data_IF_292540953570
#
_entry.id   IF_292540953570
#
_cell.length_a   1.000
_cell.length_b   1.000
_cell.length_c   1.000
_cell.angle_alpha   90.00
_cell.angle_beta   90.00
_cell.angle_gamma   90.00
#
_symmetry.space_group_name_H-M   'P 1'
#
loop_
_entity.id
_entity.type
_entity.pdbx_description
1 polymer ?
2 non-polymer ?
3 water ?
#
# COMPACT_ATOMS: atom_id res chain seq x y z
N UNK A 4 20.87 -14.62 -10.43
CA UNK A 4 21.15 -15.53 -9.28
C UNK A 4 20.72 -16.95 -9.65
N UNK A 5 21.62 -17.95 -9.52
CA UNK A 5 21.26 -19.33 -9.85
C UNK A 5 20.16 -19.89 -8.96
N UNK A 6 19.20 -20.61 -9.57
CA UNK A 6 18.37 -21.53 -8.81
C UNK A 6 19.31 -22.38 -7.94
N UNK A 7 18.93 -22.61 -6.68
CA UNK A 7 19.75 -23.41 -5.78
C UNK A 7 20.73 -22.60 -4.93
N UNK A 8 21.07 -21.37 -5.33
CA UNK A 8 21.89 -20.50 -4.49
C UNK A 8 21.28 -20.43 -3.10
N UNK A 9 22.14 -20.57 -2.07
CA UNK A 9 21.72 -20.64 -0.67
C UNK A 9 22.06 -19.34 0.04
N UNK A 10 21.02 -18.69 0.58
CA UNK A 10 21.15 -17.43 1.28
C UNK A 10 21.06 -17.69 2.77
N UNK A 11 21.85 -16.98 3.57
CA UNK A 11 21.69 -17.11 4.99
C UNK A 11 21.28 -15.74 5.52
N UNK A 12 20.19 -15.76 6.29
CA UNK A 12 19.66 -14.51 6.78
C UNK A 12 20.41 -14.17 8.07
N UNK A 13 20.06 -13.02 8.65
CA UNK A 13 20.78 -12.48 9.80
C UNK A 13 20.58 -13.37 11.01
N UNK A 14 19.43 -14.06 11.09
CA UNK A 14 19.17 -14.97 12.19
C UNK A 14 19.80 -16.35 11.94
N UNK A 15 20.41 -16.57 10.79
CA UNK A 15 21.11 -17.83 10.56
C UNK A 15 20.26 -18.91 9.89
N UNK A 16 19.00 -18.59 9.55
CA UNK A 16 18.18 -19.49 8.75
C UNK A 16 18.71 -19.49 7.32
N UNK A 17 18.58 -20.62 6.64
CA UNK A 17 19.11 -20.76 5.30
C UNK A 17 17.95 -20.88 4.33
N UNK A 18 18.12 -20.24 3.17
CA UNK A 18 17.08 -20.06 2.19
C UNK A 18 17.65 -20.41 0.85
N UNK A 19 16.96 -21.28 0.12
CA UNK A 19 17.41 -21.68 -1.20
C UNK A 19 16.49 -21.01 -2.21
N UNK A 20 17.09 -20.31 -3.18
CA UNK A 20 16.33 -19.67 -4.24
C UNK A 20 15.67 -20.70 -5.14
N UNK A 21 14.50 -20.31 -5.65
CA UNK A 21 13.90 -20.90 -6.84
C UNK A 21 14.00 -19.94 -8.03
N UNK A 22 12.96 -19.98 -8.88
CA UNK A 22 12.94 -19.29 -10.16
C UNK A 22 12.54 -17.82 -9.97
N UNK A 23 13.19 -16.94 -10.71
CA UNK A 23 12.79 -15.52 -10.66
C UNK A 23 11.35 -15.38 -11.14
N UNK A 24 10.75 -14.23 -10.88
CA UNK A 24 9.39 -13.93 -11.29
C UNK A 24 9.35 -12.52 -11.88
N UNK A 30 12.88 -4.37 -9.00
CA UNK A 30 14.03 -5.25 -8.68
C UNK A 30 13.74 -6.72 -8.96
N UNK A 31 14.55 -7.60 -8.36
CA UNK A 31 14.52 -9.03 -8.61
C UNK A 31 13.86 -9.78 -7.45
N UNK A 32 12.90 -10.66 -7.80
CA UNK A 32 12.11 -11.40 -6.82
C UNK A 32 12.04 -12.88 -7.22
N UNK A 33 12.41 -13.76 -6.29
CA UNK A 33 12.56 -15.18 -6.52
C UNK A 33 11.67 -15.99 -5.59
N UNK A 34 11.22 -17.16 -6.03
CA UNK A 34 10.67 -18.11 -5.11
C UNK A 34 11.79 -18.53 -4.16
N UNK A 35 11.43 -18.91 -2.93
CA UNK A 35 12.41 -19.35 -1.97
C UNK A 35 11.85 -20.50 -1.15
N UNK A 36 12.76 -21.38 -0.71
CA UNK A 36 12.40 -22.39 0.29
C UNK A 36 13.35 -22.35 1.46
N UNK A 37 12.89 -22.69 2.68
CA UNK A 37 13.79 -22.94 3.81
C UNK A 37 14.55 -24.20 3.42
N UNK A 38 15.81 -24.30 3.85
CA UNK A 38 16.53 -25.57 3.74
C UNK A 38 15.88 -26.61 4.65
N UNK A 39 15.43 -26.19 5.85
CA UNK A 39 14.90 -27.10 6.84
C UNK A 39 13.38 -27.21 6.68
N UNK A 40 12.90 -28.45 6.45
CA UNK A 40 11.50 -28.79 6.24
C UNK A 40 10.89 -27.94 5.11
N UNK A 41 11.42 -28.07 3.86
CA UNK A 41 10.82 -27.40 2.71
C UNK A 41 9.55 -28.13 2.30
N UNK A 42 8.48 -27.36 2.10
CA UNK A 42 7.22 -27.88 1.56
C UNK A 42 7.37 -28.06 0.05
N UNK A 43 6.51 -28.91 -0.52
CA UNK A 43 6.45 -29.15 -1.95
C UNK A 43 6.52 -27.80 -2.67
N UNK A 44 5.64 -26.91 -2.22
CA UNK A 44 5.30 -25.66 -2.89
C UNK A 44 5.84 -24.48 -2.09
N UNK A 45 6.46 -23.52 -2.78
CA UNK A 45 7.03 -22.33 -2.13
C UNK A 45 5.92 -21.48 -1.50
N UNK A 46 6.13 -21.08 -0.24
CA UNK A 46 5.27 -20.16 0.50
C UNK A 46 6.06 -18.88 0.80
N UNK A 47 7.30 -18.78 0.28
CA UNK A 47 8.16 -17.62 0.51
C UNK A 47 8.73 -17.13 -0.80
N UNK A 48 9.06 -15.82 -0.83
CA UNK A 48 9.83 -15.26 -1.92
C UNK A 48 10.99 -14.46 -1.33
N UNK A 49 12.00 -14.21 -2.17
CA UNK A 49 13.15 -13.41 -1.77
C UNK A 49 13.22 -12.22 -2.72
N UNK A 50 13.21 -11.03 -2.14
CA UNK A 50 13.39 -9.78 -2.87
C UNK A 50 14.85 -9.36 -2.71
N UNK A 51 15.51 -9.12 -3.85
CA UNK A 51 16.94 -8.85 -3.87
C UNK A 51 17.17 -7.50 -4.55
N UNK A 52 18.17 -6.78 -4.06
CA UNK A 52 18.56 -5.49 -4.61
C UNK A 52 20.01 -5.28 -4.18
N UNK A 53 20.70 -4.32 -4.83
CA UNK A 53 22.01 -3.88 -4.39
C UNK A 53 21.95 -3.51 -2.91
N UNK A 54 23.09 -3.62 -2.22
CA UNK A 54 23.17 -3.24 -0.82
C UNK A 54 22.91 -1.74 -0.66
N UNK A 55 23.39 -0.95 -1.64
CA UNK A 55 23.16 0.49 -1.68
C UNK A 55 21.70 0.77 -2.07
N UNK A 56 21.10 -0.16 -2.83
CA UNK A 56 19.66 -0.16 -3.12
C UNK A 56 19.01 0.38 -1.84
N UNK A 57 18.44 1.58 -1.96
CA UNK A 57 17.94 2.31 -0.82
C UNK A 57 16.47 2.01 -0.50
N UNK A 58 15.56 1.81 -1.49
CA UNK A 58 14.17 1.50 -1.19
C UNK A 58 13.98 0.16 -0.49
N UNK A 59 14.86 -0.81 -0.78
CA UNK A 59 14.71 -2.10 -0.11
C UNK A 59 15.03 -1.91 1.38
N UNK A 60 15.99 -1.04 1.69
CA UNK A 60 16.35 -0.80 3.08
C UNK A 60 15.21 -0.13 3.82
N UNK A 61 14.51 0.81 3.16
CA UNK A 61 13.34 1.44 3.76
C UNK A 61 12.27 0.40 4.08
N UNK A 62 12.04 -0.47 3.11
CA UNK A 62 11.19 -1.62 3.27
C UNK A 62 11.65 -2.49 4.45
N UNK A 63 12.95 -2.79 4.52
CA UNK A 63 13.43 -3.66 5.58
C UNK A 63 13.10 -3.06 6.94
N UNK A 64 13.28 -1.74 7.08
CA UNK A 64 13.02 -1.06 8.33
C UNK A 64 11.56 -1.19 8.71
N UNK A 65 10.68 -0.94 7.73
CA UNK A 65 9.26 -1.09 7.98
C UNK A 65 8.93 -2.51 8.45
N UNK A 66 9.35 -3.50 7.66
CA UNK A 66 8.93 -4.88 7.89
C UNK A 66 9.49 -5.39 9.22
N UNK A 67 10.77 -5.09 9.48
CA UNK A 67 11.39 -5.53 10.72
C UNK A 67 10.68 -4.90 11.92
N UNK A 68 10.25 -3.66 11.80
CA UNK A 68 9.64 -2.97 12.92
C UNK A 68 8.17 -3.35 13.04
N UNK A 69 7.46 -3.48 11.92
CA UNK A 69 6.00 -3.45 11.96
C UNK A 69 5.41 -4.82 11.69
N UNK A 70 6.03 -5.61 10.81
CA UNK A 70 5.39 -6.84 10.38
C UNK A 70 5.80 -7.99 11.30
N UNK A 71 5.53 -7.79 12.61
CA UNK A 71 5.71 -8.83 13.62
C UNK A 71 4.48 -9.76 13.63
N UNK A 72 4.69 -11.01 13.20
CA UNK A 72 3.62 -11.97 12.99
C UNK A 72 2.71 -12.05 14.22
N UNK A 73 3.32 -12.15 15.41
CA UNK A 73 2.55 -12.37 16.63
C UNK A 73 1.81 -11.10 17.04
N UNK A 74 2.43 -9.92 16.84
CA UNK A 74 1.76 -8.66 17.17
C UNK A 74 0.52 -8.47 16.28
N UNK A 75 0.66 -8.78 15.00
CA UNK A 75 -0.43 -8.73 14.05
C UNK A 75 -1.52 -9.70 14.48
N UNK A 76 -1.10 -10.92 14.84
CA UNK A 76 -2.06 -11.93 15.32
C UNK A 76 -2.88 -11.37 16.50
N UNK A 77 -2.23 -10.70 17.45
CA UNK A 77 -2.92 -10.17 18.62
C UNK A 77 -3.89 -9.09 18.18
N UNK A 78 -3.50 -8.29 17.18
CA UNK A 78 -4.30 -7.16 16.73
C UNK A 78 -5.55 -7.69 16.03
N UNK A 79 -5.34 -8.65 15.14
CA UNK A 79 -6.41 -9.22 14.33
C UNK A 79 -7.49 -9.74 15.27
N UNK A 80 -7.03 -10.40 16.33
CA UNK A 80 -7.94 -11.03 17.28
C UNK A 80 -8.72 -9.99 18.09
N UNK A 81 -8.02 -8.97 18.59
CA UNK A 81 -8.65 -7.93 19.39
C UNK A 81 -9.64 -7.13 18.56
N UNK A 82 -9.30 -6.90 17.29
CA UNK A 82 -10.07 -6.06 16.38
C UNK A 82 -11.06 -6.87 15.54
N UNK A 83 -11.14 -8.18 15.75
CA UNK A 83 -12.10 -9.03 15.04
C UNK A 83 -11.93 -8.93 13.53
N UNK A 84 -10.68 -8.86 13.04
CA UNK A 84 -10.46 -8.79 11.60
C UNK A 84 -10.32 -10.20 11.07
N UNK A 85 -10.85 -10.49 9.90
CA UNK A 85 -10.59 -11.79 9.30
C UNK A 85 -9.11 -11.90 8.95
N UNK A 86 -8.49 -10.80 8.51
CA UNK A 86 -7.06 -10.81 8.26
C UNK A 86 -6.57 -9.37 8.18
N UNK A 87 -5.25 -9.23 8.10
CA UNK A 87 -4.66 -7.93 7.85
C UNK A 87 -3.75 -8.05 6.63
N UNK A 88 -3.95 -7.13 5.69
CA UNK A 88 -3.26 -7.18 4.41
C UNK A 88 -1.82 -6.65 4.47
N UNK A 89 -1.03 -7.14 5.45
CA UNK A 89 0.39 -6.88 5.48
C UNK A 89 1.14 -8.18 5.19
N UNK A 90 2.04 -8.27 4.19
CA UNK A 90 2.77 -9.50 3.94
C UNK A 90 3.68 -9.83 5.13
N UNK A 91 3.87 -11.11 5.37
CA UNK A 91 4.75 -11.52 6.45
C UNK A 91 6.20 -11.43 6.00
N UNK A 92 7.03 -11.15 7.00
CA UNK A 92 8.45 -10.96 6.84
C UNK A 92 9.15 -12.06 7.61
N UNK A 93 10.11 -12.72 6.96
CA UNK A 93 10.73 -13.91 7.53
C UNK A 93 12.22 -13.73 7.85
N UNK A 94 12.89 -12.79 7.21
CA UNK A 94 14.31 -12.62 7.44
C UNK A 94 14.93 -11.72 6.37
N UNK A 95 16.18 -11.32 6.63
CA UNK A 95 16.91 -10.47 5.72
C UNK A 95 18.38 -10.77 5.87
N UNK A 96 19.16 -10.32 4.89
CA UNK A 96 20.60 -10.44 5.02
C UNK A 96 21.32 -9.89 3.81
N UNK A 97 22.58 -10.28 3.67
CA UNK A 97 23.41 -9.92 2.53
C UNK A 97 23.81 -11.21 1.85
N UNK A 98 24.01 -11.12 0.53
CA UNK A 98 24.62 -12.20 -0.24
C UNK A 98 25.55 -11.57 -1.27
N UNK A 99 26.58 -12.34 -1.70
CA UNK A 99 27.53 -11.86 -2.70
C UNK A 99 27.35 -12.65 -4.00
N UNK A 100 27.36 -11.93 -5.14
CA UNK A 100 27.34 -12.57 -6.45
C UNK A 100 28.18 -11.75 -7.42
N UNK A 101 29.32 -12.33 -7.84
CA UNK A 101 30.25 -11.70 -8.77
C UNK A 101 30.80 -10.41 -8.15
N UNK A 102 31.37 -10.52 -6.95
CA UNK A 102 32.13 -9.43 -6.34
C UNK A 102 31.29 -8.41 -5.57
N UNK A 103 29.97 -8.32 -5.88
CA UNK A 103 29.11 -7.33 -5.27
C UNK A 103 28.27 -7.97 -4.16
N UNK A 104 27.89 -7.16 -3.17
CA UNK A 104 27.06 -7.59 -2.05
C UNK A 104 25.62 -7.10 -2.23
N UNK A 105 24.66 -8.02 -2.12
CA UNK A 105 23.26 -7.67 -2.31
C UNK A 105 22.50 -7.87 -1.00
N UNK A 106 21.58 -6.95 -0.71
CA UNK A 106 20.67 -7.13 0.41
C UNK A 106 19.46 -7.90 -0.08
N UNK A 107 18.90 -8.77 0.77
CA UNK A 107 17.72 -9.51 0.39
C UNK A 107 16.77 -9.56 1.58
N UNK A 108 15.51 -9.75 1.27
CA UNK A 108 14.46 -9.88 2.25
C UNK A 108 13.63 -11.07 1.84
N UNK A 109 13.32 -11.91 2.83
CA UNK A 109 12.49 -13.08 2.65
C UNK A 109 11.08 -12.71 3.12
N UNK A 110 10.13 -12.84 2.20
CA UNK A 110 8.77 -12.33 2.37
C UNK A 110 7.77 -13.44 2.09
N UNK A 111 6.56 -13.23 2.58
CA UNK A 111 5.43 -14.08 2.23
C UNK A 111 5.21 -14.07 0.73
N UNK A 112 4.94 -15.26 0.18
CA UNK A 112 4.60 -15.34 -1.22
C UNK A 112 3.20 -14.79 -1.43
N UNK A 113 3.06 -13.93 -2.46
CA UNK A 113 1.76 -13.36 -2.82
C UNK A 113 1.48 -13.67 -4.29
N UNK A 114 0.27 -13.29 -4.73
CA UNK A 114 -0.17 -13.53 -6.09
C UNK A 114 -0.07 -12.28 -6.95
N UNK A 115 -1.13 -12.02 -7.72
CA UNK A 115 -1.10 -11.06 -8.82
C UNK A 115 -1.42 -9.67 -8.29
N UNK A 116 -0.84 -8.62 -8.90
CA UNK A 116 -1.16 -7.26 -8.49
C UNK A 116 -2.49 -6.85 -9.14
N UNK A 117 -3.14 -5.85 -8.52
CA UNK A 117 -4.47 -5.47 -8.96
C UNK A 117 -4.41 -4.63 -10.23
N UNK A 118 -3.28 -3.99 -10.51
CA UNK A 118 -3.17 -3.25 -11.76
C UNK A 118 -3.42 -4.24 -12.91
N UNK A 119 -2.86 -5.46 -12.82
CA UNK A 119 -2.97 -6.44 -13.89
C UNK A 119 -4.40 -6.95 -14.07
N UNK A 120 -5.16 -7.10 -12.98
CA UNK A 120 -6.47 -7.71 -13.08
C UNK A 120 -7.58 -6.65 -13.09
N UNK A 121 -7.23 -5.39 -13.38
CA UNK A 121 -8.21 -4.32 -13.46
C UNK A 121 -9.01 -4.39 -14.77
N UNK A 122 -10.29 -4.01 -14.69
CA UNK A 122 -11.13 -3.88 -15.87
C UNK A 122 -10.80 -2.65 -16.72
N UNK A 123 -11.75 -2.28 -17.60
CA UNK A 123 -11.70 -1.13 -18.49
C UNK A 123 -11.04 0.06 -17.79
N UNK A 124 -9.96 0.59 -18.39
CA UNK A 124 -9.33 1.80 -17.90
C UNK A 124 -9.13 1.71 -16.39
N UNK A 125 -8.50 0.61 -15.95
CA UNK A 125 -8.05 0.44 -14.58
C UNK A 125 -9.17 0.59 -13.55
N UNK A 126 -10.36 0.03 -13.85
CA UNK A 126 -11.51 0.21 -12.98
C UNK A 126 -11.90 -1.11 -12.32
N UNK A 127 -12.60 -0.98 -11.19
CA UNK A 127 -13.16 -2.12 -10.50
C UNK A 127 -14.62 -1.80 -10.23
N UNK A 128 -15.40 -2.87 -10.00
CA UNK A 128 -16.78 -2.74 -9.59
C UNK A 128 -16.83 -1.99 -8.25
N UNK A 129 -17.94 -1.27 -8.02
CA UNK A 129 -18.03 -0.37 -6.90
C UNK A 129 -17.86 -1.11 -5.56
N UNK A 130 -18.48 -2.27 -5.46
CA UNK A 130 -18.39 -3.05 -4.23
C UNK A 130 -16.92 -3.39 -3.96
N UNK A 131 -16.19 -3.76 -5.02
CA UNK A 131 -14.79 -4.12 -4.88
C UNK A 131 -13.98 -2.89 -4.45
N UNK A 132 -14.29 -1.72 -5.02
CA UNK A 132 -13.60 -0.47 -4.67
C UNK A 132 -13.74 -0.17 -3.19
N UNK A 133 -14.98 -0.22 -2.70
CA UNK A 133 -15.27 0.06 -1.31
C UNK A 133 -14.56 -0.94 -0.40
N UNK A 134 -14.58 -2.25 -0.75
CA UNK A 134 -13.93 -3.25 0.10
C UNK A 134 -12.42 -3.01 0.10
N UNK A 135 -11.83 -2.72 -1.07
CA UNK A 135 -10.39 -2.46 -1.12
C UNK A 135 -10.05 -1.31 -0.20
N UNK A 136 -10.89 -0.27 -0.20
CA UNK A 136 -10.74 0.88 0.66
C UNK A 136 -10.73 0.49 2.14
N UNK A 137 -11.67 -0.39 2.52
CA UNK A 137 -11.76 -0.86 3.89
C UNK A 137 -10.54 -1.70 4.25
N UNK A 138 -10.16 -2.62 3.37
CA UNK A 138 -8.99 -3.44 3.65
C UNK A 138 -7.74 -2.58 3.87
N UNK A 139 -7.59 -1.53 3.04
CA UNK A 139 -6.48 -0.60 3.17
C UNK A 139 -6.59 0.23 4.45
N UNK A 140 -7.81 0.63 4.86
CA UNK A 140 -7.93 1.33 6.14
C UNK A 140 -7.44 0.47 7.31
N UNK A 141 -7.67 -0.83 7.24
CA UNK A 141 -7.23 -1.74 8.29
C UNK A 141 -5.71 -1.77 8.30
N UNK A 142 -5.08 -1.82 7.12
CA UNK A 142 -3.62 -1.80 7.04
C UNK A 142 -3.11 -0.46 7.58
N UNK A 143 -3.72 0.65 7.15
CA UNK A 143 -3.26 1.97 7.54
C UNK A 143 -3.36 2.13 9.06
N UNK A 144 -4.49 1.76 9.65
CA UNK A 144 -4.63 1.92 11.07
C UNK A 144 -3.46 1.21 11.77
N UNK A 145 -3.13 0.00 11.31
CA UNK A 145 -2.09 -0.79 11.97
C UNK A 145 -0.74 -0.13 11.76
N UNK A 146 -0.39 0.24 10.53
CA UNK A 146 0.96 0.75 10.34
C UNK A 146 1.08 2.12 11.00
N UNK A 147 0.00 2.89 10.97
CA UNK A 147 -0.01 4.22 11.59
C UNK A 147 0.18 4.09 13.09
N UNK A 148 -0.50 3.11 13.71
CA UNK A 148 -0.32 2.82 15.12
C UNK A 148 1.15 2.51 15.42
N UNK A 149 1.85 1.94 14.45
CA UNK A 149 3.22 1.49 14.62
C UNK A 149 4.20 2.48 13.97
N UNK A 150 3.79 3.74 13.86
CA UNK A 150 4.66 4.89 13.63
C UNK A 150 5.04 5.08 12.15
N UNK A 151 4.36 4.38 11.25
CA UNK A 151 4.71 4.39 9.83
C UNK A 151 3.56 4.87 8.96
N UNK A 152 3.91 5.52 7.86
CA UNK A 152 2.97 5.78 6.79
C UNK A 152 3.53 5.14 5.54
N UNK A 153 2.65 4.81 4.58
CA UNK A 153 3.02 4.09 3.39
C UNK A 153 3.50 5.04 2.27
N UNK A 154 2.66 6.02 1.90
CA UNK A 154 2.99 7.03 0.91
C UNK A 154 2.79 6.61 -0.55
N UNK A 155 2.26 5.41 -0.82
CA UNK A 155 2.27 4.95 -2.21
C UNK A 155 1.20 3.93 -2.52
N UNK A 156 -0.03 4.16 -2.06
CA UNK A 156 -1.05 3.15 -2.15
C UNK A 156 -1.44 3.35 -3.61
N UNK A 157 -1.60 2.25 -4.34
CA UNK A 157 -2.06 2.28 -5.72
C UNK A 157 -2.23 0.84 -6.16
N UNK A 158 -2.92 0.63 -7.31
CA UNK A 158 -3.31 -0.72 -7.71
C UNK A 158 -2.08 -1.63 -7.86
N UNK A 159 -1.00 -1.10 -8.43
CA UNK A 159 0.19 -1.89 -8.69
C UNK A 159 0.82 -2.37 -7.38
N UNK A 160 0.44 -1.77 -6.24
CA UNK A 160 1.02 -2.14 -4.96
C UNK A 160 0.02 -2.89 -4.09
N UNK A 161 -1.13 -3.24 -4.68
CA UNK A 161 -2.05 -4.15 -4.02
C UNK A 161 -1.94 -5.50 -4.72
N UNK A 162 -1.66 -6.55 -3.94
CA UNK A 162 -1.53 -7.89 -4.48
C UNK A 162 -2.52 -8.81 -3.79
N UNK A 163 -3.11 -9.74 -4.56
CA UNK A 163 -3.87 -10.83 -3.97
C UNK A 163 -2.91 -11.83 -3.33
N UNK A 164 -3.41 -12.61 -2.37
CA UNK A 164 -2.62 -13.62 -1.71
C UNK A 164 -2.29 -14.80 -2.63
N UNK A 165 -1.35 -15.63 -2.17
CA UNK A 165 -1.03 -16.85 -2.87
C UNK A 165 -1.73 -17.98 -2.13
N UNK A 166 -1.23 -18.27 -0.92
CA UNK A 166 -1.84 -19.23 -0.02
C UNK A 166 -3.31 -18.85 0.21
N UNK A 167 -3.64 -17.54 0.33
CA UNK A 167 -5.04 -17.18 0.30
C UNK A 167 -5.31 -16.15 -0.79
N UNK A 168 -5.78 -16.64 -1.96
CA UNK A 168 -6.00 -15.80 -3.14
C UNK A 168 -7.16 -14.83 -3.05
N UNK A 169 -8.02 -14.98 -2.05
CA UNK A 169 -9.11 -14.04 -1.86
C UNK A 169 -8.69 -12.84 -1.00
N UNK A 170 -7.51 -12.86 -0.39
CA UNK A 170 -7.14 -11.75 0.48
C UNK A 170 -6.28 -10.74 -0.28
N UNK A 171 -6.37 -9.46 0.09
CA UNK A 171 -5.61 -8.40 -0.56
C UNK A 171 -4.57 -7.81 0.39
N UNK A 172 -3.40 -7.51 -0.18
CA UNK A 172 -2.21 -7.07 0.55
C UNK A 172 -1.66 -5.76 0.00
N UNK A 173 -1.31 -4.86 0.91
CA UNK A 173 -0.54 -3.68 0.55
C UNK A 173 0.94 -4.03 0.56
N UNK A 174 1.61 -3.85 -0.57
CA UNK A 174 3.03 -4.08 -0.64
C UNK A 174 3.78 -2.81 -1.07
N UNK A 175 5.10 -2.96 -1.11
CA UNK A 175 6.09 -1.98 -1.51
C UNK A 175 6.15 -0.80 -0.56
N UNK A 176 6.76 -1.04 0.60
CA UNK A 176 6.97 0.00 1.60
C UNK A 176 8.23 0.80 1.31
N UNK A 177 8.61 0.86 0.03
CA UNK A 177 9.77 1.59 -0.45
C UNK A 177 9.73 3.09 -0.11
N UNK A 178 8.54 3.71 -0.07
CA UNK A 178 8.38 5.11 0.29
C UNK A 178 7.83 5.28 1.70
N UNK A 179 7.88 4.21 2.51
CA UNK A 179 7.28 4.26 3.81
C UNK A 179 8.11 5.20 4.68
N UNK A 180 7.48 5.74 5.70
CA UNK A 180 8.13 6.80 6.43
C UNK A 180 7.71 6.69 7.89
N UNK A 181 8.71 6.74 8.79
CA UNK A 181 8.39 6.74 10.20
C UNK A 181 8.05 8.16 10.64
N UNK A 182 6.75 8.45 10.80
CA UNK A 182 6.26 9.80 10.99
C UNK A 182 6.21 10.18 12.48
N UNK A 183 6.34 9.20 13.36
CA UNK A 183 6.13 9.40 14.76
C UNK A 183 7.12 8.54 15.56
N UNK A 184 8.44 8.61 15.31
CA UNK A 184 9.40 7.73 15.99
C UNK A 184 9.33 7.95 17.49
N UNK A 185 9.05 6.87 18.21
CA UNK A 185 8.86 6.90 19.66
C UNK A 185 7.90 8.02 20.09
N UNK A 186 6.79 8.16 19.34
CA UNK A 186 5.71 9.04 19.72
C UNK A 186 5.99 10.52 19.43
N UNK A 187 7.13 10.82 18.82
CA UNK A 187 7.47 12.18 18.50
C UNK A 187 7.03 12.46 17.05
N UNK A 188 5.89 13.11 16.87
CA UNK A 188 5.34 13.32 15.55
C UNK A 188 6.24 14.30 14.83
N UNK A 189 6.52 14.02 13.55
CA UNK A 189 7.38 14.96 12.83
C UNK A 189 6.71 16.33 12.79
N UNK A 190 7.54 17.37 12.71
CA UNK A 190 7.06 18.73 12.51
C UNK A 190 6.66 18.97 11.07
N UNK A 191 5.77 19.94 10.87
CA UNK A 191 5.34 20.36 9.55
C UNK A 191 6.40 21.31 8.99
N UNK A 192 6.97 20.95 7.84
CA UNK A 192 7.97 21.77 7.18
C UNK A 192 7.86 21.50 5.69
N UNK A 193 7.57 22.55 4.93
CA UNK A 193 7.56 22.47 3.47
C UNK A 193 9.00 22.53 2.99
N UNK A 194 9.46 21.50 2.32
CA UNK A 194 10.81 21.51 1.79
C UNK A 194 10.73 21.71 0.28
N UNK A 195 11.04 22.92 -0.25
CA UNK A 195 10.87 23.18 -1.68
C UNK A 195 12.04 22.61 -2.48
N UNK A 196 12.94 21.90 -1.82
CA UNK A 196 13.97 21.13 -2.52
C UNK A 196 13.52 19.69 -2.74
N UNK A 197 12.46 19.24 -2.06
CA UNK A 197 12.13 17.82 -2.06
C UNK A 197 10.63 17.61 -2.23
N UNK A 198 10.06 18.35 -3.19
CA UNK A 198 8.65 18.28 -3.49
C UNK A 198 8.32 17.17 -4.48
N UNK A 199 7.03 16.80 -4.50
CA UNK A 199 6.42 16.02 -5.56
C UNK A 199 6.97 14.61 -5.58
N UNK A 200 7.23 14.05 -4.40
CA UNK A 200 7.61 12.66 -4.29
C UNK A 200 6.33 11.83 -4.37
N UNK A 201 6.54 10.55 -4.69
CA UNK A 201 5.46 9.57 -4.72
C UNK A 201 5.06 9.30 -6.15
N UNK A 202 4.00 8.51 -6.32
CA UNK A 202 3.38 8.31 -7.62
C UNK A 202 2.51 9.53 -7.91
N UNK A 203 2.90 10.30 -8.93
CA UNK A 203 2.34 11.63 -9.15
C UNK A 203 0.81 11.53 -9.24
N UNK A 204 0.28 10.49 -9.90
CA UNK A 204 -1.16 10.38 -10.10
C UNK A 204 -1.88 10.42 -8.75
N UNK A 205 -1.28 9.84 -7.69
CA UNK A 205 -2.00 9.59 -6.45
C UNK A 205 -1.39 10.26 -5.22
N UNK A 206 -0.18 10.82 -5.32
CA UNK A 206 0.51 11.31 -4.13
C UNK A 206 -0.29 12.44 -3.48
N UNK A 207 -0.10 12.61 -2.15
CA UNK A 207 -0.80 13.63 -1.40
C UNK A 207 -0.31 15.05 -1.71
N UNK A 208 -1.14 16.04 -1.33
CA UNK A 208 -0.77 17.46 -1.41
C UNK A 208 0.44 17.78 -0.52
N UNK A 209 0.50 17.16 0.66
CA UNK A 209 1.66 17.28 1.54
C UNK A 209 2.92 16.80 0.81
N UNK A 210 2.84 15.66 0.11
CA UNK A 210 3.98 15.21 -0.67
C UNK A 210 4.28 16.23 -1.78
N UNK A 211 3.26 16.72 -2.49
CA UNK A 211 3.50 17.74 -3.49
C UNK A 211 4.24 18.93 -2.88
N UNK A 212 3.88 19.34 -1.66
CA UNK A 212 4.50 20.52 -1.06
C UNK A 212 5.83 20.23 -0.39
N UNK A 213 6.30 18.97 -0.43
CA UNK A 213 7.53 18.54 0.21
C UNK A 213 7.42 18.47 1.73
N UNK A 214 6.22 18.24 2.23
CA UNK A 214 5.98 18.06 3.65
C UNK A 214 6.20 16.59 3.99
N UNK A 215 6.77 16.31 5.15
CA UNK A 215 6.98 14.93 5.54
C UNK A 215 5.62 14.25 5.68
N UNK A 216 5.51 13.03 5.14
CA UNK A 216 4.24 12.32 5.11
C UNK A 216 3.79 12.07 6.54
N UNK A 217 2.50 12.32 6.78
CA UNK A 217 1.81 11.99 8.03
C UNK A 217 0.59 11.14 7.71
N UNK A 218 -0.24 10.87 8.72
CA UNK A 218 -1.32 9.93 8.53
C UNK A 218 -2.35 10.40 7.51
N UNK A 219 -2.71 11.69 7.54
CA UNK A 219 -3.72 12.18 6.62
C UNK A 219 -3.33 11.92 5.16
N UNK A 220 -2.03 11.93 4.86
CA UNK A 220 -1.59 11.75 3.48
C UNK A 220 -1.99 10.36 2.97
N UNK A 221 -1.87 9.32 3.81
CA UNK A 221 -2.24 7.99 3.35
C UNK A 221 -3.73 7.89 3.07
N UNK A 222 -4.56 8.57 3.88
CA UNK A 222 -6.00 8.56 3.71
C UNK A 222 -6.35 9.31 2.42
N UNK A 223 -5.68 10.44 2.21
CA UNK A 223 -5.90 11.24 1.00
C UNK A 223 -5.60 10.41 -0.25
N UNK A 224 -4.46 9.72 -0.25
CA UNK A 224 -4.00 8.96 -1.39
C UNK A 224 -4.98 7.83 -1.68
N UNK A 225 -5.47 7.20 -0.60
CA UNK A 225 -6.44 6.12 -0.75
C UNK A 225 -7.77 6.63 -1.36
N UNK A 226 -8.16 7.85 -0.99
CA UNK A 226 -9.29 8.52 -1.62
C UNK A 226 -9.09 8.71 -3.13
N UNK A 227 -7.92 9.22 -3.55
CA UNK A 227 -7.66 9.40 -4.96
C UNK A 227 -7.71 8.05 -5.65
N UNK A 228 -7.16 7.01 -5.02
CA UNK A 228 -7.18 5.67 -5.58
C UNK A 228 -8.62 5.21 -5.81
N UNK A 229 -9.48 5.35 -4.80
CA UNK A 229 -10.80 4.78 -4.95
C UNK A 229 -11.55 5.55 -6.03
N UNK A 230 -11.29 6.84 -6.14
CA UNK A 230 -11.96 7.64 -7.18
C UNK A 230 -11.51 7.12 -8.54
N UNK A 231 -10.21 6.87 -8.69
CA UNK A 231 -9.63 6.35 -9.93
C UNK A 231 -10.16 4.96 -10.28
N UNK A 232 -10.27 4.06 -9.29
CA UNK A 232 -10.76 2.71 -9.47
C UNK A 232 -12.24 2.71 -9.89
N UNK A 233 -13.03 3.65 -9.36
CA UNK A 233 -14.47 3.66 -9.63
C UNK A 233 -14.75 4.35 -10.97
N UNK A 234 -14.18 5.53 -11.16
CA UNK A 234 -14.56 6.39 -12.32
C UNK A 234 -13.66 6.20 -13.54
N UNK A 235 -12.48 5.62 -13.39
CA UNK A 235 -11.68 5.26 -14.58
C UNK A 235 -10.59 6.20 -15.04
N UNK A 236 -10.45 7.35 -14.42
CA UNK A 236 -9.42 8.33 -14.82
C UNK A 236 -9.68 9.47 -13.86
N UNK A 237 -8.65 10.21 -13.54
CA UNK A 237 -8.79 11.28 -12.54
C UNK A 237 -8.76 12.58 -13.33
N UNK A 238 -9.27 13.68 -12.77
CA UNK A 238 -9.31 14.96 -13.48
C UNK A 238 -7.96 15.43 -14.03
N UNK A 239 -6.86 14.93 -13.45
CA UNK A 239 -5.52 15.30 -13.87
C UNK A 239 -4.86 14.23 -14.74
N UNK A 240 -5.64 13.30 -15.33
CA UNK A 240 -5.10 12.27 -16.20
C UNK A 240 -4.15 12.85 -17.25
N UNK A 241 -4.51 14.02 -17.82
CA UNK A 241 -3.72 14.60 -18.90
C UNK A 241 -2.51 15.38 -18.40
N UNK A 242 -2.26 15.40 -17.08
CA UNK A 242 -1.25 16.30 -16.51
C UNK A 242 -0.10 15.57 -15.83
N UNK A 243 0.00 14.26 -16.03
CA UNK A 243 0.82 13.46 -15.12
C UNK A 243 2.30 13.84 -15.22
N UNK A 244 2.76 14.35 -16.37
CA UNK A 244 4.17 14.68 -16.53
C UNK A 244 4.46 16.08 -15.98
N UNK A 245 3.43 16.71 -15.37
CA UNK A 245 3.52 18.06 -14.86
C UNK A 245 3.08 18.07 -13.39
N UNK A 246 3.98 17.81 -12.41
CA UNK A 246 3.60 17.72 -11.00
C UNK A 246 2.86 18.92 -10.42
N UNK A 247 3.27 20.14 -10.81
CA UNK A 247 2.62 21.35 -10.32
C UNK A 247 1.14 21.35 -10.72
N UNK A 248 0.86 21.04 -11.99
CA UNK A 248 -0.52 21.01 -12.47
C UNK A 248 -1.31 19.94 -11.72
N UNK A 249 -0.69 18.79 -11.44
CA UNK A 249 -1.39 17.77 -10.69
C UNK A 249 -1.76 18.33 -9.31
N UNK A 250 -0.79 18.95 -8.62
CA UNK A 250 -1.03 19.58 -7.33
C UNK A 250 -2.21 20.54 -7.38
N UNK A 251 -2.21 21.40 -8.40
CA UNK A 251 -3.30 22.35 -8.59
C UNK A 251 -4.65 21.64 -8.73
N UNK A 252 -4.68 20.59 -9.56
CA UNK A 252 -5.92 19.89 -9.81
C UNK A 252 -6.42 19.22 -8.52
N UNK A 253 -5.48 18.65 -7.76
CA UNK A 253 -5.85 18.00 -6.50
C UNK A 253 -6.34 19.07 -5.51
N UNK A 254 -5.67 20.21 -5.46
CA UNK A 254 -6.09 21.29 -4.56
C UNK A 254 -7.54 21.69 -4.86
N UNK A 255 -7.83 21.91 -6.15
CA UNK A 255 -9.16 22.31 -6.58
C UNK A 255 -10.18 21.24 -6.21
N UNK A 256 -9.84 19.96 -6.44
CA UNK A 256 -10.78 18.89 -6.13
C UNK A 256 -11.13 18.92 -4.64
N UNK A 257 -10.13 18.99 -3.76
CA UNK A 257 -10.44 18.97 -2.33
C UNK A 257 -11.16 20.25 -1.94
N UNK A 258 -10.73 21.38 -2.50
CA UNK A 258 -11.31 22.67 -2.19
C UNK A 258 -12.80 22.70 -2.57
N UNK A 259 -13.19 21.94 -3.60
CA UNK A 259 -14.56 21.99 -4.09
C UNK A 259 -15.35 20.74 -3.74
N UNK A 260 -14.94 20.03 -2.68
CA UNK A 260 -15.74 18.90 -2.19
C UNK A 260 -17.04 19.41 -1.58
N UNK A 261 -18.10 18.60 -1.57
CA UNK A 261 -18.11 17.28 -2.20
C UNK A 261 -18.37 17.25 -3.72
N UNK A 262 -18.80 18.40 -4.27
CA UNK A 262 -19.35 18.42 -5.63
C UNK A 262 -18.32 18.03 -6.68
N UNK A 263 -17.04 18.38 -6.45
CA UNK A 263 -15.96 18.05 -7.37
C UNK A 263 -15.99 16.55 -7.65
N UNK A 264 -16.31 15.77 -6.61
CA UNK A 264 -16.24 14.32 -6.69
C UNK A 264 -17.61 13.75 -7.08
N UNK A 265 -18.68 14.33 -6.55
CA UNK A 265 -20.02 13.82 -6.84
C UNK A 265 -20.29 13.89 -8.34
N UNK A 266 -19.85 14.99 -8.96
CA UNK A 266 -20.13 15.30 -10.35
C UNK A 266 -19.32 14.41 -11.28
N UNK A 267 -18.16 13.96 -10.81
CA UNK A 267 -17.19 13.30 -11.65
C UNK A 267 -17.72 11.96 -12.13
N UNK A 268 -18.52 11.30 -11.30
CA UNK A 268 -19.02 9.95 -11.52
C UNK A 268 -19.98 9.84 -12.70
N UNK A 269 -19.93 8.69 -13.42
CA UNK A 269 -20.92 8.37 -14.43
C UNK A 269 -22.22 8.00 -13.74
N UNK A 270 -23.30 8.01 -14.53
CA UNK A 270 -24.66 7.83 -14.03
C UNK A 270 -24.81 6.52 -13.27
N UNK A 271 -24.00 5.51 -13.58
CA UNK A 271 -24.04 4.27 -12.83
C UNK A 271 -23.61 4.46 -11.37
N UNK A 272 -22.30 4.69 -11.18
CA UNK A 272 -21.64 4.49 -9.90
C UNK A 272 -21.52 5.81 -9.13
N UNK A 273 -22.36 5.97 -8.10
CA UNK A 273 -22.30 7.13 -7.23
C UNK A 273 -20.92 7.25 -6.57
N UNK A 274 -20.45 8.50 -6.42
CA UNK A 274 -19.29 8.78 -5.59
C UNK A 274 -19.67 9.35 -4.23
N UNK A 275 -20.89 9.06 -3.75
CA UNK A 275 -21.32 9.59 -2.45
C UNK A 275 -20.36 9.11 -1.36
N UNK A 276 -20.07 7.81 -1.30
CA UNK A 276 -19.16 7.27 -0.28
C UNK A 276 -17.75 7.86 -0.43
N UNK A 277 -17.22 7.88 -1.67
CA UNK A 277 -15.88 8.39 -1.89
C UNK A 277 -15.83 9.89 -1.60
N UNK A 278 -16.90 10.65 -1.90
CA UNK A 278 -16.93 12.07 -1.65
C UNK A 278 -16.83 12.32 -0.15
N UNK A 279 -17.61 11.59 0.61
CA UNK A 279 -17.65 11.83 2.04
C UNK A 279 -16.33 11.37 2.68
N UNK A 280 -15.77 10.30 2.11
CA UNK A 280 -14.46 9.84 2.53
C UNK A 280 -13.43 10.96 2.36
N UNK A 281 -13.40 11.56 1.17
CA UNK A 281 -12.45 12.63 0.93
C UNK A 281 -12.76 13.85 1.81
N UNK A 282 -14.05 14.10 2.11
CA UNK A 282 -14.38 15.18 3.03
C UNK A 282 -13.73 14.91 4.40
N UNK A 283 -13.88 13.68 4.92
CA UNK A 283 -13.35 13.31 6.21
C UNK A 283 -11.81 13.48 6.17
N UNK A 284 -11.19 13.02 5.09
CA UNK A 284 -9.73 13.00 5.01
C UNK A 284 -9.19 14.43 5.02
N UNK A 285 -9.85 15.32 4.27
CA UNK A 285 -9.39 16.68 4.11
C UNK A 285 -9.61 17.50 5.38
N UNK A 286 -10.44 17.00 6.30
CA UNK A 286 -10.66 17.69 7.55
C UNK A 286 -9.50 17.49 8.52
N UNK A 287 -8.55 16.60 8.24
CA UNK A 287 -7.53 16.26 9.23
C UNK A 287 -6.42 17.30 9.31
N UNK A 288 -6.06 17.68 10.54
CA UNK A 288 -4.84 18.42 10.83
C UNK A 288 -3.64 17.52 10.52
N UNK A 289 -2.49 18.16 10.41
CA UNK A 289 -1.31 17.46 9.97
C UNK A 289 -0.94 16.34 10.93
N UNK A 290 -1.08 16.57 12.23
CA UNK A 290 -0.69 15.56 13.23
C UNK A 290 -1.90 14.78 13.73
N UNK A 291 -3.04 14.91 13.07
CA UNK A 291 -4.28 14.37 13.61
C UNK A 291 -4.43 12.91 13.20
N UNK A 292 -4.97 12.13 14.14
CA UNK A 292 -5.29 10.73 13.92
C UNK A 292 -6.59 10.62 13.13
N UNK A 293 -6.59 9.88 12.01
CA UNK A 293 -7.82 9.58 11.30
C UNK A 293 -8.82 8.82 12.16
N UNK A 294 -10.10 9.10 11.91
CA UNK A 294 -11.19 8.32 12.47
C UNK A 294 -11.46 7.12 11.57
N UNK A 295 -10.64 6.08 11.74
CA UNK A 295 -10.61 4.96 10.82
C UNK A 295 -11.96 4.24 10.83
N UNK A 296 -12.58 4.17 12.02
CA UNK A 296 -13.89 3.53 12.13
C UNK A 296 -14.93 4.34 11.36
N UNK A 297 -14.93 5.68 11.49
CA UNK A 297 -15.85 6.50 10.72
C UNK A 297 -15.61 6.31 9.23
N UNK A 298 -14.34 6.18 8.82
CA UNK A 298 -14.00 6.07 7.42
C UNK A 298 -14.47 4.73 6.88
N UNK A 299 -14.30 3.66 7.66
CA UNK A 299 -14.72 2.34 7.21
C UNK A 299 -16.24 2.32 7.02
N UNK A 300 -16.94 3.00 7.92
CA UNK A 300 -18.39 3.04 7.88
C UNK A 300 -18.87 3.84 6.67
N UNK A 301 -18.17 4.94 6.35
CA UNK A 301 -18.47 5.68 5.14
C UNK A 301 -18.45 4.76 3.92
N UNK A 302 -17.52 3.80 3.91
CA UNK A 302 -17.35 2.92 2.77
C UNK A 302 -18.27 1.71 2.85
N UNK A 303 -18.87 1.45 4.01
CA UNK A 303 -19.71 0.29 4.23
C UNK A 303 -20.95 0.71 5.02
N UNK A 304 -21.79 1.62 4.47
CA UNK A 304 -22.87 2.22 5.26
C UNK A 304 -23.86 1.21 5.85
N UNK A 305 -24.06 0.04 5.21
CA UNK A 305 -25.01 -0.96 5.67
C UNK A 305 -24.35 -1.96 6.61
N UNK A 306 -23.01 -1.92 6.73
CA UNK A 306 -22.31 -2.85 7.59
C UNK A 306 -22.37 -4.30 7.08
N UNK A 307 -22.43 -4.46 5.75
CA UNK A 307 -22.34 -5.76 5.10
C UNK A 307 -21.05 -6.47 5.54
N UNK A 308 -21.08 -7.79 5.82
CA UNK A 308 -19.86 -8.59 5.84
C UNK A 308 -19.11 -8.44 4.52
N UNK A 309 -17.78 -8.37 4.60
CA UNK A 309 -16.96 -8.35 3.40
C UNK A 309 -16.83 -9.79 2.88
N UNK A 310 -17.02 -9.94 1.57
CA UNK A 310 -16.98 -11.22 0.93
C UNK A 310 -15.94 -11.24 -0.19
N UNK A 311 -16.20 -11.94 -1.31
CA UNK A 311 -15.15 -12.24 -2.26
C UNK A 311 -14.90 -10.90 -2.94
N UNK A 312 -13.66 -10.63 -3.34
CA UNK A 312 -13.46 -9.44 -4.14
C UNK A 312 -14.02 -9.76 -5.52
N UNK A 313 -14.73 -8.82 -6.15
CA UNK A 313 -15.34 -9.09 -7.44
C UNK A 313 -14.53 -8.41 -8.55
N UNK A 314 -13.90 -9.24 -9.39
CA UNK A 314 -13.06 -8.75 -10.47
C UNK A 314 -13.65 -9.09 -11.84
N UNK A 315 -14.94 -9.45 -11.88
CA UNK A 315 -15.59 -9.83 -13.13
C UNK A 315 -15.69 -8.64 -14.08
N UNK A 316 -15.79 -8.95 -15.38
CA UNK A 316 -15.58 -8.03 -16.47
C UNK A 316 -16.77 -8.01 -17.43
N UNK A 317 -17.94 -8.48 -16.98
CA UNK A 317 -19.08 -8.85 -17.83
C UNK A 317 -19.45 -7.71 -18.78
N UNK A 318 -19.29 -7.95 -20.10
CA UNK A 318 -19.86 -7.09 -21.14
C UNK A 318 -18.85 -6.13 -21.78
N UNK A 319 -17.65 -6.01 -21.17
CA UNK A 319 -16.67 -4.99 -21.51
C UNK A 319 -15.97 -5.32 -22.84
#
# INVERSE_FOLDING_TARGET
>A
SMPFPEGKVLDDMEGNQWVLGKKIGSGGFGLIYLAFPTNKPEKDARHVVKVEYQENGPLFSELKFYQRVAKKDCIKKWIERKQLDYLGIPLFYGSGLTEFKGRSYRFMVMERLGIDLQKISGQNGTFKKSTVLQLGIRMLDVLEYIHENEYVHGDIKAANLLLGYKNPDQVYLADYGLSYRYCPNGNHKQYQENPRKGHNGTIEFTSLDAHKGVALSRRSDVEILGYCMLRWLCGKLPWEQNLKDPVAVQTAKTNLLDELPQSVLKWAPSGSSCCEIAQFLVCAHSLAYDEKPNYQALKKILNPHGIPLGPLDFSTKGQSINVH
#
